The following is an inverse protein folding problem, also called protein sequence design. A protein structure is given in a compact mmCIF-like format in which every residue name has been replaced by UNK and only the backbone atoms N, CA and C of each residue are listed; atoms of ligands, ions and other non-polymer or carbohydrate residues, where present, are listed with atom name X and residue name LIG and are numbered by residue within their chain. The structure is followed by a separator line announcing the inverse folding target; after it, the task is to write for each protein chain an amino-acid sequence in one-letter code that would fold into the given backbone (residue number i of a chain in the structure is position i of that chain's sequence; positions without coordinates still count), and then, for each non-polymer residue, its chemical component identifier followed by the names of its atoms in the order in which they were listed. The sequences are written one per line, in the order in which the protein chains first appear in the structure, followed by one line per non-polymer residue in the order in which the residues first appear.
data_IF_976442180702
#
_entry.id   IF_976442180702
#
_cell.length_a   1.000
_cell.length_b   1.000
_cell.length_c   1.000
_cell.angle_alpha   90.00
_cell.angle_beta   90.00
_cell.angle_gamma   90.00
#
_symmetry.space_group_name_H-M   'P 1'
#
loop_
_entity.id
_entity.type
_entity.pdbx_description
1 polymer ?
#
# COMPACT_ATOMS: atom_id res chain seq x y z
N UNK A 1 -54.07 -25.01 -27.54
CA UNK A 1 -52.77 -24.87 -27.97
C UNK A 1 -51.88 -23.42 -27.09
N UNK A 2 -50.80 -23.99 -26.28
CA UNK A 2 -50.78 -22.83 -25.49
C UNK A 2 -49.45 -22.35 -25.58
N UNK A 3 -49.60 -21.12 -25.74
CA UNK A 3 -48.59 -20.26 -26.42
C UNK A 3 -47.39 -19.93 -24.89
N UNK A 4 -46.43 -20.83 -25.13
CA UNK A 4 -44.89 -20.28 -24.44
C UNK A 4 -44.71 -19.20 -24.96
N UNK A 5 -44.54 -18.15 -23.44
CA UNK A 5 -43.70 -16.94 -23.49
C UNK A 5 -42.63 -17.47 -23.05
N UNK A 6 -41.76 -16.90 -24.15
CA UNK A 6 -40.12 -17.32 -23.51
C UNK A 6 -39.52 -15.95 -22.93
N UNK A 7 -39.37 -15.73 -21.65
CA UNK A 7 -39.08 -14.18 -21.42
C UNK A 7 -37.26 -14.53 -21.02
N UNK A 8 -36.96 -13.81 -21.87
CA UNK A 8 -35.46 -13.53 -22.17
C UNK A 8 -34.56 -12.21 -20.95
N UNK A 9 -34.43 -13.02 -19.97
CA UNK A 9 -33.21 -12.21 -18.57
C UNK A 9 -32.17 -11.76 -19.53
N UNK A 10 -32.00 -10.25 -19.98
CA UNK A 10 -30.72 -9.51 -20.40
C UNK A 10 -30.08 -9.71 -19.52
N UNK A 11 -28.60 -10.51 -18.58
CA UNK A 11 -27.85 -10.39 -17.81
C UNK A 11 -26.78 -9.55 -18.46
N UNK A 12 -26.70 -7.77 -17.96
CA UNK A 12 -25.78 -7.01 -18.37
C UNK A 12 -24.47 -7.47 -17.11
N UNK A 13 -23.73 -8.31 -17.48
CA UNK A 13 -22.66 -8.38 -16.79
C UNK A 13 -21.72 -7.09 -16.68
N UNK A 14 -22.01 -6.75 -15.76
CA UNK A 14 -20.86 -4.95 -15.72
C UNK A 14 -19.30 -6.06 -15.41
N UNK A 15 -18.78 -6.06 -16.63
CA UNK A 15 -17.03 -5.99 -16.61
C UNK A 15 -16.47 -5.09 -15.46
N UNK A 16 -16.36 -5.45 -14.03
CA UNK A 16 -15.32 -4.74 -13.53
C UNK A 16 -14.08 -4.60 -13.68
N UNK A 17 -13.51 -4.48 -14.27
CA UNK A 17 -11.95 -4.22 -14.42
C UNK A 17 -11.25 -4.10 -13.23
N UNK A 18 -11.17 -5.26 -12.49
CA UNK A 18 -10.77 -5.34 -11.67
C UNK A 18 -8.82 -5.31 -11.81
N UNK A 19 -8.11 -4.20 -11.65
CA UNK A 19 -7.19 -3.58 -11.89
C UNK A 19 -6.09 -4.68 -10.82
N UNK A 20 -5.32 -5.44 -11.64
CA UNK A 20 -3.96 -6.51 -10.72
C UNK A 20 -3.16 -5.22 -9.97
N UNK A 21 -3.38 -6.06 -8.82
CA UNK A 21 -2.48 -5.20 -7.75
C UNK A 21 -0.92 -5.83 -8.24
N UNK A 22 -0.02 -4.46 -8.36
CA UNK A 22 1.13 -4.35 -8.92
C UNK A 22 2.72 -5.40 -7.43
N UNK A 23 2.17 -4.90 -6.39
CA UNK A 23 2.49 -5.17 -5.11
C UNK A 23 2.65 -7.47 -5.28
N UNK A 24 3.57 -7.53 -4.92
CA UNK A 24 4.02 -9.26 -5.05
C UNK A 24 3.26 -9.65 -3.22
N UNK A 25 3.35 -10.97 -2.94
CA UNK A 25 3.17 -11.03 -1.71
C UNK A 25 2.18 -9.93 -0.60
N UNK A 26 1.88 -9.20 -1.50
CA UNK A 26 0.56 -7.97 -0.76
C UNK A 26 0.23 -8.61 0.92
N UNK A 27 -0.70 -9.36 0.86
CA UNK A 27 -1.01 -10.04 2.23
C UNK A 27 0.05 -11.27 2.88
N UNK A 28 1.32 -11.06 2.70
CA UNK A 28 2.24 -11.61 3.65
C UNK A 28 1.98 -12.88 3.88
N UNK A 29 0.89 -13.92 2.82
CA UNK A 29 0.75 -15.28 2.80
C UNK A 29 1.92 -16.49 2.51
N UNK A 30 3.10 -15.98 2.21
CA UNK A 30 4.29 -16.65 1.84
C UNK A 30 5.22 -15.70 2.07
N UNK A 31 5.11 -16.11 3.53
CA UNK A 31 6.24 -15.12 4.38
C UNK A 31 6.90 -13.82 3.92
N UNK A 32 7.91 -13.28 4.00
CA UNK A 32 8.05 -12.12 3.63
C UNK A 32 9.03 -12.01 1.89
N UNK A 33 8.76 -13.06 1.45
CA UNK A 33 9.26 -13.20 -0.28
C UNK A 33 8.36 -12.33 -0.76
N UNK A 34 9.67 -11.40 -2.07
CA UNK A 34 9.53 -10.43 -2.51
C UNK A 34 9.66 -9.23 -1.96
N UNK A 35 9.88 -8.97 -0.32
CA UNK A 35 10.00 -7.86 0.11
C UNK A 35 12.05 -8.10 0.34
N UNK A 36 12.32 -6.35 0.15
CA UNK A 36 13.78 -6.29 0.99
C UNK A 36 13.55 -5.90 1.99
N UNK A 37 14.74 -6.18 3.03
CA UNK A 37 14.43 -5.38 4.58
C UNK A 37 14.45 -6.60 5.26
N UNK A 38 13.99 -7.73 5.10
CA UNK A 38 13.24 -8.95 5.81
C UNK A 38 14.07 -9.37 7.18
N UNK A 39 15.20 -8.69 7.67
CA UNK A 39 15.59 -8.65 8.81
C UNK A 39 15.35 -7.98 9.81
N UNK A 40 14.24 -6.94 9.17
CA UNK A 40 13.20 -5.50 10.08
C UNK A 40 12.24 -6.12 10.56
N UNK A 41 12.15 -7.30 9.68
CA UNK A 41 10.53 -7.49 10.18
C UNK A 41 10.37 -9.50 10.48
N UNK A 42 9.19 -9.80 11.28
CA UNK A 42 8.74 -11.04 11.31
C UNK A 42 7.47 -10.98 10.62
N UNK A 43 6.81 -12.22 10.61
CA UNK A 43 5.08 -12.37 10.65
C UNK A 43 4.44 -12.62 12.11
N UNK A 44 3.38 -11.86 11.78
CA UNK A 44 1.95 -11.81 13.28
C UNK A 44 1.10 -13.01 12.25
N UNK A 45 0.90 -14.09 13.29
CA UNK A 45 -0.23 -15.06 12.71
C UNK A 45 -1.58 -14.72 14.10
N UNK A 46 -1.32 -13.71 14.77
CA UNK A 46 -2.63 -12.87 16.06
C UNK A 46 -2.70 -12.11 15.04
N UNK A 47 -2.26 -11.17 15.18
CA UNK A 47 -2.18 -9.60 14.48
C UNK A 47 -2.16 -9.68 12.95
N UNK A 48 -3.99 -9.94 12.00
CA UNK A 48 -3.78 -9.50 11.19
C UNK A 48 -4.84 -9.55 10.29
N UNK A 49 -4.81 -8.30 9.32
CA UNK A 49 -6.05 -8.50 8.62
C UNK A 49 -6.95 -9.49 8.06
N UNK A 50 -6.40 -9.50 7.42
CA UNK A 50 -6.73 -11.16 6.30
C UNK A 50 -5.94 -12.22 6.61
N UNK A 51 -6.11 -13.06 5.96
CA UNK A 51 -5.73 -14.70 5.43
C UNK A 51 -4.71 -14.95 6.96
N UNK A 52 -3.64 -15.61 6.81
CA UNK A 52 -2.95 -15.88 7.95
C UNK A 52 -2.21 -15.40 8.32
N UNK A 53 -1.36 -14.48 7.86
CA UNK A 53 -0.42 -13.51 8.26
C UNK A 53 -0.38 -12.05 7.88
N UNK A 54 0.36 -11.38 8.69
CA UNK A 54 0.47 -9.90 8.64
C UNK A 54 2.37 -9.81 8.53
N UNK A 55 2.74 -8.82 8.01
CA UNK A 55 3.90 -8.35 8.66
C UNK A 55 3.97 -7.75 9.91
N UNK A 56 5.38 -7.61 10.78
CA UNK A 56 5.38 -7.07 11.75
C UNK A 56 7.11 -6.33 11.69
N UNK A 57 6.86 -5.18 12.16
CA UNK A 57 8.25 -4.50 12.36
C UNK A 57 8.06 -4.35 13.89
N UNK A 58 9.08 -4.31 14.82
CA UNK A 58 8.82 -3.57 16.03
C UNK A 58 10.44 -3.32 16.65
N UNK A 59 10.35 -2.22 17.37
CA UNK A 59 11.53 -2.07 18.25
C UNK A 59 11.26 -1.45 19.83
N UNK A 60 11.74 -1.64 20.73
CA UNK A 60 11.69 -1.40 22.16
C UNK A 60 12.33 -0.52 22.64
N UNK A 61 14.02 -0.23 21.81
CA UNK A 61 15.00 0.58 22.05
C UNK A 61 15.56 0.87 21.20
N UNK A 62 16.44 1.93 21.06
CA UNK A 62 17.17 2.67 20.05
C UNK A 62 16.36 3.37 18.55
N UNK A 63 15.48 3.58 18.47
CA UNK A 63 14.74 4.24 17.17
C UNK A 63 14.93 4.61 16.49
N UNK A 64 15.44 3.66 15.47
CA UNK A 64 15.93 3.35 14.24
C UNK A 64 14.92 3.52 13.04
N UNK A 65 15.69 3.58 12.09
CA UNK A 65 14.90 3.19 10.67
C UNK A 65 14.46 1.58 10.67
N UNK A 66 13.69 1.25 10.16
CA UNK A 66 12.98 -0.16 10.57
C UNK A 66 12.43 0.39 9.45
N UNK A 67 12.13 -0.86 8.25
CA UNK A 67 11.68 -0.74 6.92
C UNK A 67 11.55 -2.22 6.14
N UNK A 68 10.42 -2.78 5.42
CA UNK A 68 10.13 -3.56 4.72
C UNK A 68 9.95 -2.59 3.26
N UNK A 69 10.80 -3.47 2.35
CA UNK A 69 10.58 -2.58 1.12
C UNK A 69 10.30 -3.51 -0.41
N UNK A 70 9.57 -3.13 -1.52
CA UNK A 70 9.28 -3.74 -2.83
C UNK A 70 9.35 -2.13 -3.95
N UNK A 71 9.93 -2.69 -4.78
CA UNK A 71 10.58 -1.67 -5.76
C UNK A 71 9.57 -2.17 -7.08
N UNK A 72 8.59 -1.33 -7.28
CA UNK A 72 7.83 -2.23 -8.51
C UNK A 72 7.85 -1.26 -9.54
N UNK A 73 8.19 -1.72 -10.96
CA UNK A 73 8.29 -1.12 -12.24
C UNK A 73 6.56 -0.13 -12.50
N UNK A 74 6.88 0.54 -13.26
CA UNK A 74 5.74 1.37 -13.21
C UNK A 74 5.33 0.89 -14.56
N UNK A 75 3.72 0.75 -15.01
CA UNK A 75 3.42 0.10 -16.25
C UNK A 75 3.65 1.71 -17.41
N UNK A 76 3.64 0.96 -17.97
CA UNK A 76 4.12 1.97 -19.40
C UNK A 76 2.19 2.62 -19.17
N UNK A 77 2.77 4.20 -19.73
CA UNK A 77 1.18 4.83 -19.88
C UNK A 77 0.39 4.92 -18.97
N UNK A 78 1.21 4.33 -17.42
CA UNK A 78 0.26 5.36 -16.23
C UNK A 78 0.49 6.64 -16.03
N UNK A 79 -0.59 7.15 -15.44
CA UNK A 79 -0.58 8.76 -15.21
C UNK A 79 -0.18 8.59 -13.88
N UNK A 80 -1.00 7.73 -13.16
CA UNK A 80 -0.74 8.25 -11.74
C UNK A 80 -0.47 6.69 -11.20
N UNK A 81 0.03 6.37 -9.84
CA UNK A 81 -0.41 5.20 -9.08
C UNK A 81 -1.39 5.30 -7.77
N UNK A 82 -2.47 5.00 -7.46
CA UNK A 82 -3.07 4.79 -6.18
C UNK A 82 -2.18 3.41 -5.22
N UNK A 83 -1.98 3.68 -3.90
CA UNK A 83 -1.64 3.22 -3.29
C UNK A 83 -2.28 2.99 -1.75
N UNK A 84 -2.38 1.38 -1.41
CA UNK A 84 -3.19 1.58 -0.25
C UNK A 84 -2.26 0.21 0.87
N UNK A 85 -2.80 0.52 2.29
CA UNK A 85 -2.46 -0.61 3.08
C UNK A 85 -3.35 -0.94 3.89
N UNK A 86 -3.03 -1.86 4.92
CA UNK A 86 -4.19 -1.66 6.26
C UNK A 86 -2.51 -1.27 7.29
N UNK A 87 -2.85 -0.71 8.18
CA UNK A 87 -1.74 -0.62 9.17
C UNK A 87 -2.43 -0.75 10.70
N UNK A 88 -1.70 -1.39 11.22
CA UNK A 88 -1.97 -1.48 12.90
C UNK A 88 -0.67 -0.93 13.45
N UNK A 89 -0.75 -0.27 15.03
CA UNK A 89 0.00 0.24 15.90
C UNK A 89 -0.29 -0.17 16.83
N UNK A 90 0.76 -0.73 17.51
CA UNK A 90 0.79 -0.88 19.44
C UNK A 90 2.01 0.00 20.17
N UNK A 91 1.78 1.03 21.04
CA UNK A 91 2.46 1.25 21.06
C UNK A 91 3.39 2.39 21.06
N UNK A 92 3.22 2.82 19.60
CA UNK A 92 4.52 3.35 18.52
C UNK A 92 4.64 4.89 19.75
N UNK A 93 5.56 5.11 19.81
CA UNK A 93 5.85 6.57 21.15
C UNK A 93 5.69 7.31 20.00
N UNK A 94 5.31 8.35 20.53
CA UNK A 94 5.42 10.30 19.98
C UNK A 94 7.06 10.60 20.45
N UNK A 95 7.33 11.25 18.94
CA UNK A 95 8.38 11.45 19.11
C UNK A 95 8.36 13.18 19.27
N UNK A 96 9.40 13.93 18.81
CA UNK A 96 9.22 15.40 19.11
C UNK A 96 8.60 15.63 17.60
N UNK A 97 9.24 15.17 16.61
CA UNK A 97 9.68 14.96 15.14
C UNK A 97 8.05 13.96 14.48
N UNK A 98 6.93 14.76 13.75
CA UNK A 98 6.13 14.27 13.10
C UNK A 98 6.22 12.94 12.07
N UNK A 99 7.50 12.93 11.87
CA UNK A 99 7.76 11.38 10.80
C UNK A 99 7.99 10.51 11.45
N UNK A 100 8.60 10.26 12.86
CA UNK A 100 9.03 9.50 13.29
C UNK A 100 7.83 8.63 14.21
N UNK A 101 7.48 7.60 13.48
CA UNK A 101 6.36 7.18 13.45
C UNK A 101 6.72 5.35 12.76
N UNK A 102 5.12 4.77 12.96
CA UNK A 102 4.33 4.02 11.74
C UNK A 102 4.09 4.54 10.80
N UNK A 103 4.85 4.40 9.24
CA UNK A 103 4.49 4.89 7.92
C UNK A 103 4.50 3.90 6.65
N UNK A 104 3.62 4.72 5.67
CA UNK A 104 3.29 3.80 4.70
C UNK A 104 3.75 4.72 3.63
N UNK A 105 5.06 4.69 2.78
CA UNK A 105 5.57 5.73 2.26
C UNK A 105 6.07 5.25 0.82
N UNK A 106 5.68 6.03 -0.42
CA UNK A 106 5.86 5.82 -1.81
C UNK A 106 7.20 6.83 -2.27
N UNK A 107 8.27 5.85 -3.31
CA UNK A 107 9.39 6.73 -3.10
C UNK A 107 9.01 6.23 -5.26
N UNK A 108 9.17 7.60 -6.08
CA UNK A 108 9.53 7.36 -7.39
C UNK A 108 10.26 7.56 -7.79
N UNK A 109 11.46 6.71 -8.31
CA UNK A 109 12.73 6.41 -8.82
C UNK A 109 12.57 6.08 -10.62
N UNK A 110 13.65 6.81 -10.45
CA UNK A 110 13.91 6.86 -12.26
C UNK A 110 14.80 6.09 -12.28
N UNK A 111 15.29 5.52 -14.24
CA UNK A 111 15.94 4.61 -14.74
C UNK A 111 17.22 4.36 -13.89
N UNK A 112 18.04 5.30 -13.26
CA UNK A 112 19.16 5.19 -12.82
C UNK A 112 19.18 4.97 -11.68
N UNK A 113 17.98 4.50 -10.74
CA UNK A 113 18.04 4.33 -9.15
C UNK A 113 18.13 5.03 -8.30
N UNK A 114 17.58 6.66 -8.97
CA UNK A 114 17.64 7.97 -8.24
C UNK A 114 16.63 8.47 -7.59
N UNK A 115 15.90 8.75 -6.50
CA UNK A 115 15.40 8.98 -5.80
C UNK A 115 14.68 10.36 -6.50
N UNK A 116 13.32 10.64 -6.99
CA UNK A 116 13.11 11.74 -7.91
C UNK A 116 11.85 12.67 -6.64
N UNK A 117 11.23 11.82 -6.04
CA UNK A 117 9.98 12.30 -4.98
C UNK A 117 10.01 10.69 -4.16
N UNK A 118 9.09 11.71 -3.24
CA UNK A 118 8.46 10.21 -2.29
C UNK A 118 7.02 11.75 -1.23
N UNK A 119 6.27 10.34 -1.18
CA UNK A 119 5.06 10.58 -0.37
C UNK A 119 4.69 10.15 0.74
N UNK A 120 4.05 10.41 1.43
CA UNK A 120 3.46 10.13 3.06
C UNK A 120 2.37 9.20 2.62
N UNK A 121 1.49 8.11 2.31
CA UNK A 121 0.43 7.59 2.00
C UNK A 121 -0.22 7.27 3.70
N UNK A 122 0.68 7.27 4.47
CA UNK A 122 0.02 6.69 5.68
C UNK A 122 0.95 6.76 7.01
N UNK A 123 0.43 7.36 8.26
CA UNK A 123 1.20 7.77 9.31
C UNK A 123 0.07 7.42 10.89
N UNK A 124 0.40 6.75 11.54
CA UNK A 124 -0.16 6.61 12.58
C UNK A 124 0.84 6.35 13.81
N UNK A 125 0.79 6.57 15.56
CA UNK A 125 1.15 6.61 16.70
C UNK A 125 0.19 6.29 17.07
N UNK A 126 1.01 6.03 18.49
CA UNK A 126 0.08 5.20 20.07
C UNK A 126 -0.21 3.51 18.96
N UNK A 127 -1.47 3.68 20.19
CA UNK A 127 -2.18 2.36 19.71
C UNK A 127 -3.11 2.12 19.01
N UNK A 128 -3.26 1.71 17.81
CA UNK A 128 -4.53 2.07 16.93
C UNK A 128 -4.88 0.70 16.59
N UNK A 129 -6.58 0.55 15.75
CA UNK A 129 -7.11 -0.29 15.06
C UNK A 129 -6.67 -0.64 13.63
N UNK A 130 -6.70 -1.82 13.18
CA UNK A 130 -6.36 -1.53 11.74
C UNK A 130 -7.15 -0.22 10.90
N UNK A 131 -6.20 0.27 10.19
CA UNK A 131 -6.69 1.60 9.21
C UNK A 131 -6.50 1.33 7.62
N UNK A 132 -6.90 1.34 7.21
CA UNK A 132 -6.98 1.61 5.73
C UNK A 132 -6.23 3.00 5.15
N UNK A 133 -4.99 2.86 5.10
CA UNK A 133 -4.23 4.35 4.47
C UNK A 133 -4.57 4.45 3.04
N UNK A 134 -4.96 4.76 2.52
CA UNK A 134 -5.09 5.18 1.02
C UNK A 134 -5.07 6.27 0.32
N UNK A 135 -3.80 6.99 -0.98
CA UNK A 135 -4.10 7.66 -1.44
C UNK A 135 -3.08 7.91 -2.58
N UNK A 136 -4.33 8.32 -3.56
CA UNK A 136 -3.72 8.53 -5.47
C UNK A 136 -2.39 9.47 -5.12
N UNK A 137 -1.33 9.30 -6.12
CA UNK A 137 -0.36 10.06 -6.19
C UNK A 137 0.03 10.37 -7.84
N UNK A 138 0.13 11.51 -8.67
CA UNK A 138 0.41 11.57 -9.80
C UNK A 138 2.19 11.37 -9.83
N UNK A 139 2.71 10.45 -10.87
CA UNK A 139 3.69 9.88 -11.16
C UNK A 139 4.05 11.22 -11.95
N UNK A 140 5.76 11.19 -11.33
CA UNK A 140 6.54 12.54 -11.53
C UNK A 140 7.03 12.20 -12.96
N UNK A 141 7.62 13.26 -13.63
CA UNK A 141 8.52 13.23 -14.54
C UNK A 141 9.46 12.35 -14.61
N UNK A 142 9.64 11.62 -15.44
CA UNK A 142 11.19 10.80 -15.83
C UNK A 142 11.34 9.38 -14.51
N UNK A 143 9.83 9.47 -13.97
CA UNK A 143 9.73 8.25 -12.89
C UNK A 143 10.26 6.70 -13.51
N UNK A 144 10.43 5.92 -13.74
CA UNK A 144 10.11 4.56 -13.73
C UNK A 144 10.14 3.26 -13.10
N UNK A 145 10.08 3.47 -11.63
CA UNK A 145 9.76 2.62 -10.66
C UNK A 145 8.92 3.39 -9.72
N UNK A 146 8.26 2.68 -8.65
CA UNK A 146 8.01 3.43 -7.22
C UNK A 146 8.47 2.35 -6.29
N UNK A 147 8.61 3.05 -5.48
CA UNK A 147 8.97 1.86 -4.47
C UNK A 147 8.21 2.42 -2.96
N UNK A 148 7.59 0.92 -2.62
CA UNK A 148 7.00 1.07 -1.50
C UNK A 148 7.42 1.00 -0.27
N UNK A 149 7.60 1.42 0.91
CA UNK A 149 8.49 1.52 1.94
C UNK A 149 7.06 0.85 3.04
N UNK A 150 7.36 0.02 3.81
CA UNK A 150 6.23 0.12 5.38
C UNK A 150 7.29 0.19 6.63
N UNK A 151 7.20 0.91 7.20
CA UNK A 151 8.46 1.37 8.36
C UNK A 151 7.59 1.75 9.75
N UNK A 152 8.70 1.19 10.58
CA UNK A 152 8.67 1.92 11.64
C UNK A 152 9.84 2.82 11.94
N UNK A 153 9.51 4.34 11.54
CA UNK A 153 10.36 5.22 11.45
C UNK A 153 11.06 6.11 12.56
N UNK A 154 12.34 5.57 13.11
CA UNK A 154 12.77 5.96 14.09
C UNK A 154 12.27 6.16 15.07
N UNK A 155 11.70 5.15 16.09
CA UNK A 155 10.37 5.56 16.94
C UNK A 155 10.72 3.95 17.57
N UNK A 156 10.13 4.07 18.99
CA UNK A 156 10.14 2.47 19.23
C UNK A 156 8.27 2.53 19.33
N UNK A 157 8.22 0.85 19.34
CA UNK A 157 6.39 0.55 19.50
C UNK A 157 6.83 -0.78 18.20
N UNK A 158 5.72 -1.24 18.35
CA UNK A 158 5.35 -2.14 17.27
C UNK A 158 4.09 -1.91 15.81
N UNK A 159 4.38 -1.89 14.65
CA UNK A 159 3.70 -1.65 14.14
C UNK A 159 2.94 -3.34 12.58
N UNK A 160 1.85 -3.45 12.95
CA UNK A 160 2.05 -4.49 11.60
C UNK A 160 0.83 -3.82 10.35
N UNK A 161 1.43 -4.24 9.10
CA UNK A 161 1.25 -4.08 7.45
C UNK A 161 0.27 -5.26 7.09
N UNK A 162 -0.87 -4.94 6.28
CA UNK A 162 -1.42 -5.98 5.53
C UNK A 162 -1.61 -5.29 4.46
N UNK A 163 -2.45 -6.54 3.40
CA UNK A 163 -2.79 -6.05 2.23
C UNK A 163 -3.08 -5.10 1.96
N UNK A 164 -1.57 -4.82 1.17
CA UNK A 164 -0.79 -3.97 0.26
C UNK A 164 -1.15 -4.00 -0.95
N UNK A 165 -1.55 -2.77 -1.60
CA UNK A 165 -1.93 -2.68 -2.77
C UNK A 165 -1.41 -1.31 -3.48
N UNK A 166 -1.02 -1.64 -4.70
CA UNK A 166 -0.63 -1.13 -5.76
C UNK A 166 -1.26 -0.60 -7.13
N UNK A 167 -1.86 0.07 -7.64
CA UNK A 167 -2.23 0.01 -9.20
C UNK A 167 -1.53 1.29 -9.82
N UNK A 168 -1.50 1.41 -11.01
CA UNK A 168 -1.64 2.14 -11.69
C UNK A 168 -2.61 3.33 -12.42
N UNK A 169 -2.86 4.38 -12.94
CA UNK A 169 -4.03 4.65 -12.90
C UNK A 169 -4.15 5.78 -14.17
N UNK A 170 -5.08 5.33 -15.11
CA UNK A 170 -5.09 6.57 -16.19
C UNK A 170 -5.50 7.71 -15.74
N UNK A 171 -5.35 9.09 -16.48
CA UNK A 171 -5.79 10.19 -16.20
C UNK A 171 -7.17 10.70 -15.53
N UNK A 172 -7.74 9.46 -16.53
CA UNK A 172 -9.48 10.00 -16.67
C UNK A 172 -9.70 8.97 -14.98
N UNK A 173 -9.46 7.94 -14.37
CA UNK A 173 -9.08 7.75 -13.12
C UNK A 173 -8.95 8.15 -12.05
N UNK A 174 -7.70 9.01 -12.50
CA UNK A 174 -7.12 9.96 -11.56
C UNK A 174 -8.25 11.31 -10.93
N UNK A 175 -8.90 11.67 -12.31
CA UNK A 175 -9.34 12.93 -12.30
C UNK A 175 -10.81 12.59 -11.39
N UNK A 176 -11.32 11.46 -11.18
CA UNK A 176 -12.17 10.94 -10.74
C UNK A 176 -11.90 10.72 -8.99
N UNK A 177 -10.92 10.70 -8.90
CA UNK A 177 -10.40 10.77 -7.56
C UNK A 177 -10.38 12.18 -6.50
N UNK A 178 -9.96 12.92 -7.40
CA UNK A 178 -9.81 13.87 -7.31
C UNK A 178 -10.54 15.33 -7.73
N UNK A 179 -11.57 15.08 -7.49
CA UNK A 179 -12.92 15.98 -8.05
C UNK A 179 -12.17 17.26 -7.80
N UNK A 180 -11.66 17.92 -9.06
CA UNK A 180 -11.55 19.13 -9.33
C UNK A 180 -12.85 20.18 -8.74
N UNK A 181 -12.57 21.08 -7.87
CA UNK A 181 -13.31 22.21 -7.55
C UNK A 181 -13.60 23.15 -8.68
N UNK A 182 -14.57 22.89 -9.60
CA UNK A 182 -15.20 23.44 -10.26
C UNK A 182 -15.77 25.01 -9.79
#
# INVERSE_FOLDING_TARGET
MKQLLLFSLLFLATMSNAQMNLVKNSGFERDLINWTGQENAALSSYDKKTGRSSALINQYTGAEWRALDQTILIPKNSYAVECSAWMKTDQVESQKEDYKAAAIIIEFINAADKQISSETIGRAKNTTDWTNYKKAVKIPANAKKVRIMLALAQTNGTVFFDDVNMIALGEEEFAKLSPETK
#
